data_IF_986892600863
#
_entry.id   IF_986892600863
#
_cell.length_a   1.000
_cell.length_b   1.000
_cell.length_c   1.000
_cell.angle_alpha   90.00
_cell.angle_beta   90.00
_cell.angle_gamma   90.00
#
_symmetry.space_group_name_H-M   'P 1'
#
loop_
_entity.id
_entity.type
_entity.pdbx_description
1 polymer ?
#
# COMPACT_ATOMS: atom_id res chain seq x y z
N UNK A 1 -9.80 39.38 -25.84
CA UNK A 1 -10.17 38.14 -26.61
C UNK A 1 -9.79 37.18 -24.74
N UNK A 2 -10.75 36.49 -24.83
CA UNK A 2 -11.01 34.99 -24.13
C UNK A 2 -10.24 33.96 -23.73
N UNK A 3 -9.37 34.20 -22.95
CA UNK A 3 -8.36 32.84 -22.48
C UNK A 3 -9.48 31.68 -22.66
N UNK A 4 -9.07 30.27 -23.79
CA UNK A 4 -10.04 29.58 -23.05
C UNK A 4 -9.54 28.87 -21.96
N UNK A 5 -10.23 28.73 -21.19
CA UNK A 5 -10.32 27.83 -19.88
C UNK A 5 -9.99 27.09 -20.03
N UNK A 6 -8.73 26.54 -19.91
CA UNK A 6 -7.68 24.77 -19.97
C UNK A 6 -8.49 24.78 -18.89
N UNK A 7 -9.19 23.84 -18.68
CA UNK A 7 -9.96 23.24 -17.15
C UNK A 7 -8.76 22.53 -16.76
N UNK A 8 -7.82 23.19 -15.69
CA UNK A 8 -6.50 23.14 -15.07
C UNK A 8 -6.94 21.59 -13.97
N UNK A 9 -6.39 20.21 -14.90
CA UNK A 9 -6.58 19.37 -14.18
C UNK A 9 -7.59 18.32 -14.13
N UNK A 10 -9.04 18.66 -15.28
CA UNK A 10 -10.41 17.72 -15.19
C UNK A 10 -10.28 17.02 -16.57
N UNK A 11 -10.52 15.76 -16.01
CA UNK A 11 -10.09 14.88 -17.23
C UNK A 11 -11.63 14.35 -16.63
N UNK A 12 -12.37 13.59 -18.24
CA UNK A 12 -13.54 13.12 -18.16
C UNK A 12 -13.13 11.42 -16.95
N UNK A 13 -14.20 10.97 -16.38
CA UNK A 13 -13.83 9.62 -16.06
C UNK A 13 -13.48 8.53 -17.12
N UNK A 14 -14.31 8.91 -17.88
CA UNK A 14 -13.89 7.74 -19.19
C UNK A 14 -12.30 7.97 -19.48
N UNK A 15 -11.74 8.66 -19.69
CA UNK A 15 -10.29 8.82 -19.85
C UNK A 15 -9.37 8.93 -18.80
N UNK A 16 -9.89 8.89 -17.37
CA UNK A 16 -9.37 8.65 -16.14
C UNK A 16 -9.30 7.15 -16.10
N UNK A 17 -10.61 6.17 -16.64
CA UNK A 17 -10.70 5.23 -16.53
C UNK A 17 -9.57 4.07 -17.57
N UNK A 18 -9.36 5.09 -18.64
CA UNK A 18 -8.66 4.41 -19.49
C UNK A 18 -6.79 4.60 -19.43
N UNK A 19 -6.83 5.90 -18.44
CA UNK A 19 -5.56 6.35 -18.87
C UNK A 19 -4.74 5.87 -17.64
N UNK A 20 -5.74 5.33 -16.03
CA UNK A 20 -5.05 4.62 -14.51
C UNK A 20 -5.36 3.15 -14.66
N UNK A 21 -6.10 2.37 -16.06
CA UNK A 21 -6.32 1.20 -16.01
C UNK A 21 -7.52 0.87 -15.22
N UNK A 22 -8.53 1.78 -14.65
CA UNK A 22 -9.11 1.87 -13.02
C UNK A 22 -10.68 1.70 -13.46
N UNK A 23 -11.67 0.81 -13.03
CA UNK A 23 -12.57 0.75 -13.06
C UNK A 23 -13.45 1.98 -13.25
N UNK A 24 -14.77 2.27 -13.91
CA UNK A 24 -15.50 3.57 -13.85
C UNK A 24 -15.97 3.91 -11.61
N UNK A 25 -16.43 2.14 -11.67
CA UNK A 25 -17.13 2.09 -10.40
C UNK A 25 -16.16 2.38 -9.52
N UNK A 26 -14.69 2.36 -9.43
CA UNK A 26 -13.12 2.50 -8.38
C UNK A 26 -13.62 3.95 -8.19
N UNK A 27 -13.92 4.97 -9.04
CA UNK A 27 -13.93 6.50 -9.06
C UNK A 27 -15.10 7.12 -7.93
N UNK A 28 -16.21 6.29 -8.23
CA UNK A 28 -17.45 6.53 -7.70
C UNK A 28 -17.52 5.93 -6.11
N UNK A 29 -16.50 4.80 -5.78
CA UNK A 29 -16.23 4.07 -4.47
C UNK A 29 -14.98 5.12 -3.68
N UNK A 30 -14.04 5.76 -4.70
CA UNK A 30 -13.50 6.64 -4.00
C UNK A 30 -14.33 8.62 -3.36
N UNK A 31 -14.74 8.86 -4.41
CA UNK A 31 -15.74 9.77 -4.17
C UNK A 31 -16.49 9.24 -3.18
N UNK A 32 -17.26 8.08 -2.42
CA UNK A 32 -18.13 7.96 -1.81
C UNK A 32 -16.75 7.97 -0.38
N UNK A 33 -16.24 7.78 -0.60
CA UNK A 33 -14.95 7.16 1.07
C UNK A 33 -14.31 8.74 1.17
N UNK A 34 -14.98 9.96 0.22
CA UNK A 34 -14.21 10.99 0.34
C UNK A 34 -12.69 11.47 0.10
N UNK A 35 -11.79 10.13 -0.74
CA UNK A 35 -10.65 9.96 -0.93
C UNK A 35 -10.51 11.18 -2.40
N UNK A 36 -11.49 11.31 -3.55
CA UNK A 36 -11.71 12.39 -4.46
C UNK A 36 -12.69 12.89 -4.50
N UNK A 37 -12.65 13.91 -5.50
CA UNK A 37 -13.94 14.96 -5.85
C UNK A 37 -14.35 14.50 -7.16
N UNK A 38 -15.73 14.18 -7.42
CA UNK A 38 -16.21 14.23 -8.40
C UNK A 38 -17.25 15.73 -8.99
N UNK A 39 -16.78 15.97 -10.33
CA UNK A 39 -17.65 16.82 -11.07
C UNK A 39 -18.66 16.80 -11.49
N UNK A 40 -19.52 17.31 -11.59
CA UNK A 40 -20.81 16.71 -12.84
C UNK A 40 -21.34 18.16 -13.30
N UNK A 41 -21.14 18.02 -14.51
CA UNK A 41 -21.85 18.96 -15.54
C UNK A 41 -23.37 18.34 -16.20
N UNK A 42 -24.21 19.01 -16.33
CA UNK A 42 -25.19 19.14 -16.71
C UNK A 42 -25.26 19.16 -18.27
N UNK A 43 -24.77 19.54 -19.08
CA UNK A 43 -24.17 19.77 -20.41
C UNK A 43 -25.27 18.79 -21.48
N UNK A 44 -26.55 18.54 -21.52
CA UNK A 44 -26.66 17.02 -22.55
C UNK A 44 -26.64 16.20 -22.31
N UNK A 45 -25.44 15.90 -21.70
CA UNK A 45 -24.94 13.98 -21.51
C UNK A 45 -24.37 14.14 -19.97
N UNK A 46 -24.80 13.51 -19.09
CA UNK A 46 -23.97 13.36 -17.56
C UNK A 46 -22.74 13.41 -17.40
N UNK A 47 -21.79 14.16 -17.67
CA UNK A 47 -20.26 14.01 -18.03
C UNK A 47 -19.84 14.51 -16.59
N UNK A 48 -19.04 13.22 -16.31
CA UNK A 48 -18.56 13.17 -14.63
C UNK A 48 -17.16 13.54 -14.73
N UNK A 49 -16.78 13.90 -14.04
CA UNK A 49 -15.45 14.56 -14.28
C UNK A 49 -14.46 14.63 -13.24
N UNK A 50 -12.77 14.45 -12.97
CA UNK A 50 -12.13 13.74 -11.75
C UNK A 50 -11.07 15.11 -11.93
N UNK A 51 -10.25 15.25 -10.96
CA UNK A 51 -9.32 16.34 -10.50
C UNK A 51 -7.94 14.63 -10.80
N UNK A 52 -7.37 15.26 -12.06
CA UNK A 52 -6.41 14.44 -12.43
C UNK A 52 -4.42 14.12 -11.35
N UNK A 53 -4.78 15.52 -10.34
CA UNK A 53 -4.17 15.36 -9.40
C UNK A 53 -4.45 14.54 -8.50
N UNK A 54 -5.33 14.89 -7.73
CA UNK A 54 -6.17 13.91 -6.77
C UNK A 54 -5.71 12.21 -7.19
N UNK A 55 -6.32 12.47 -8.40
CA UNK A 55 -6.02 10.30 -8.53
C UNK A 55 -4.21 10.00 -8.50
N UNK A 56 -3.47 11.21 -8.64
CA UNK A 56 -2.16 10.57 -8.92
C UNK A 56 -1.75 10.68 -7.58
N UNK A 57 -2.07 11.81 -6.49
CA UNK A 57 -1.98 11.26 -5.18
C UNK A 57 -2.53 9.74 -4.62
N UNK A 58 -3.84 10.13 -5.07
CA UNK A 58 -4.38 8.98 -4.38
C UNK A 58 -3.53 7.14 -4.31
N UNK A 59 -3.35 7.18 -5.82
CA UNK A 59 -2.57 5.84 -6.71
C UNK A 59 -1.11 5.85 -5.80
N UNK A 60 -1.08 7.10 -5.86
CA UNK A 60 0.68 7.50 -5.21
C UNK A 60 0.60 6.86 -3.72
N UNK A 61 -0.47 7.30 -2.73
CA UNK A 61 -0.70 6.87 -1.16
C UNK A 61 -0.99 5.16 -1.33
N UNK A 62 -1.58 4.39 -2.10
CA UNK A 62 -2.21 3.70 -1.80
C UNK A 62 -0.71 2.55 -2.84
N UNK A 63 0.25 2.93 -3.20
CA UNK A 63 1.36 2.27 -3.98
C UNK A 63 2.35 1.96 -2.47
N UNK A 64 2.49 3.66 -1.87
CA UNK A 64 3.51 3.45 -0.97
C UNK A 64 3.12 2.90 0.58
N UNK A 65 2.23 2.67 0.35
CA UNK A 65 1.39 1.67 1.87
C UNK A 65 1.47 -0.09 1.50
N UNK A 66 1.43 -0.54 0.06
CA UNK A 66 1.76 -1.66 0.02
C UNK A 66 3.05 -1.39 0.35
N UNK A 67 4.13 -1.14 -0.41
CA UNK A 67 5.30 -0.79 -0.07
C UNK A 67 6.15 -0.94 1.02
N UNK A 68 5.35 0.07 2.13
CA UNK A 68 5.70 -0.17 3.51
C UNK A 68 5.42 -1.18 3.68
N UNK A 69 4.21 -2.38 3.27
CA UNK A 69 3.96 -3.36 4.46
C UNK A 69 4.85 -4.48 3.61
N UNK A 70 5.13 -4.49 2.45
CA UNK A 70 6.52 -5.78 2.30
C UNK A 70 7.53 -5.45 3.02
N UNK A 71 7.86 -3.88 3.05
CA UNK A 71 9.11 -4.14 3.88
C UNK A 71 9.16 -3.91 5.22
N UNK A 72 8.18 -4.33 6.17
CA UNK A 72 7.32 -4.49 7.04
C UNK A 72 7.54 -5.83 7.07
N UNK A 73 6.51 -6.49 6.65
CA UNK A 73 6.66 -8.00 6.70
C UNK A 73 7.91 -8.47 6.54
N UNK A 74 9.05 -8.65 5.45
CA UNK A 74 10.23 -8.84 5.56
C UNK A 74 10.69 -8.71 6.73
N UNK A 75 11.02 -7.11 7.47
CA UNK A 75 11.65 -6.89 8.84
C UNK A 75 10.86 -8.08 9.93
N UNK A 76 9.96 -8.54 9.81
CA UNK A 76 9.20 -9.28 10.85
C UNK A 76 9.61 -10.97 10.55
N UNK A 77 9.47 -11.29 9.32
CA UNK A 77 10.06 -12.51 8.71
C UNK A 77 11.60 -12.62 9.09
N UNK A 78 12.64 -11.61 9.12
CA UNK A 78 13.96 -11.74 9.63
C UNK A 78 14.05 -12.02 11.21
N UNK A 79 13.08 -11.02 11.90
CA UNK A 79 13.19 -11.03 13.32
C UNK A 79 12.72 -12.46 13.78
N UNK A 80 11.47 -12.94 13.34
CA UNK A 80 11.18 -14.19 13.20
C UNK A 80 12.69 -15.53 13.12
N UNK A 81 13.20 -15.48 12.19
CA UNK A 81 14.39 -16.48 11.88
C UNK A 81 15.27 -15.95 12.42
N UNK A 82 15.57 -14.67 12.84
CA UNK A 82 16.45 -14.46 14.08
C UNK A 82 16.28 -15.23 15.37
N UNK A 83 14.96 -15.20 15.95
CA UNK A 83 14.65 -15.42 17.41
C UNK A 83 14.36 -17.59 17.36
N UNK A 84 14.29 -17.80 15.84
CA UNK A 84 14.47 -19.44 15.57
C UNK A 84 15.93 -19.63 15.59
N UNK A 85 16.87 -19.12 15.29
CA UNK A 85 18.54 -18.95 15.08
C UNK A 85 18.73 -18.85 16.88
N UNK A 86 18.35 -18.04 17.80
CA UNK A 86 18.72 -18.04 18.74
C UNK A 86 18.05 -19.33 19.80
N UNK A 87 16.91 -19.27 19.72
CA UNK A 87 15.99 -20.74 20.60
C UNK A 87 17.03 -22.30 19.87
N UNK A 88 17.42 -22.30 18.79
CA UNK A 88 18.32 -23.21 18.53
C UNK A 88 19.79 -23.79 19.26
N UNK A 89 20.60 -22.13 18.91
CA UNK A 89 21.59 -22.19 19.50
C UNK A 89 21.63 -22.32 21.19
N UNK A 90 20.81 -21.52 21.81
CA UNK A 90 20.31 -21.71 23.19
C UNK A 90 20.12 -23.25 23.66
N UNK A 91 19.33 -23.93 23.33
CA UNK A 91 19.24 -25.20 23.22
C UNK A 91 20.39 -25.74 23.51
N UNK A 92 21.08 -25.72 22.03
CA UNK A 92 22.58 -26.64 21.79
C UNK A 92 23.45 -26.34 22.63
N UNK A 93 23.59 -25.38 23.46
CA UNK A 93 24.05 -24.39 24.83
C UNK A 93 23.62 -25.61 25.99
N UNK A 94 22.26 -25.33 26.29
CA UNK A 94 21.90 -25.84 27.65
C UNK A 94 21.87 -27.49 27.32
N UNK A 95 21.72 -28.13 26.32
CA UNK A 95 22.04 -30.00 25.96
C UNK A 95 23.53 -30.14 26.14
N UNK A 96 24.65 -28.94 26.13
CA UNK A 96 25.96 -29.66 26.73
C UNK A 96 26.43 -29.51 27.76
N UNK A 97 25.36 -29.08 28.87
CA UNK A 97 25.52 -29.12 30.54
C UNK A 97 24.73 -29.55 31.26
N UNK A 98 24.92 -30.50 31.78
CA UNK A 98 24.33 -31.42 32.57
C UNK A 98 23.90 -30.74 33.76
N UNK A 99 23.02 -29.91 34.39
CA UNK A 99 22.91 -29.17 35.38
C UNK A 99 22.74 -29.35 36.99
N UNK A 100 22.51 -31.03 36.70
CA UNK A 100 22.88 -31.08 38.35
C UNK A 100 24.06 -31.82 38.34
N UNK A 101 24.67 -31.79 37.18
CA UNK A 101 26.18 -31.62 37.85
C UNK A 101 27.66 -30.58 37.59
N UNK A 102 27.05 -29.54 36.84
CA UNK A 102 28.05 -28.52 36.38
C UNK A 102 28.84 -29.17 35.27
N UNK A 103 28.80 -30.20 34.88
CA UNK A 103 29.99 -30.43 33.79
C UNK A 103 29.77 -30.59 32.32
N UNK A 104 30.46 -30.32 31.83
CA UNK A 104 29.90 -30.81 30.12
C UNK A 104 29.94 -32.03 29.93
N UNK A 105 28.78 -32.25 29.38
CA UNK A 105 28.00 -33.82 28.98
C UNK A 105 29.35 -33.87 27.94
N UNK A 106 29.69 -35.24 27.86
CA UNK A 106 30.58 -35.83 27.10
C UNK A 106 30.35 -36.39 26.04
N UNK A 107 30.66 -35.88 24.68
CA UNK A 107 29.92 -36.00 23.22
C UNK A 107 30.03 -37.66 23.52
#
# INVERSE_FOLDING_TARGET
MAKPLVNEGWISLQEASEKYGQARASFYLWERKGLLRLKRFSVGKPNVFVNEEEIITLLGSMMRTKSEREDHDRAALNTEALGKIWDNEVDAIYDTIDWRTGKRAKA
#
